data_IF_419708022137
#
_entry.id   IF_419708022137
#
_cell.length_a   1.000
_cell.length_b   1.000
_cell.length_c   1.000
_cell.angle_alpha   90.00
_cell.angle_beta   90.00
_cell.angle_gamma   90.00
#
_symmetry.space_group_name_H-M   'P 1'
#
loop_
_entity.id
_entity.type
_entity.pdbx_description
1 polymer ?
#
# COMPACT_ATOMS: atom_id res chain seq x y z
N UNK A 1 -31.83 -40.55 11.65
CA UNK A 1 -31.38 -39.22 11.03
C UNK A 1 -32.41 -38.50 10.06
N UNK A 2 -33.15 -37.78 10.36
CA UNK A 2 -34.35 -37.42 9.58
C UNK A 2 -34.07 -36.82 8.44
N UNK A 3 -35.22 -36.81 7.80
CA UNK A 3 -35.46 -36.60 6.03
C UNK A 3 -34.77 -34.90 6.14
N UNK A 4 -35.41 -34.05 6.79
CA UNK A 4 -35.16 -32.75 6.87
C UNK A 4 -33.52 -32.44 7.42
N UNK A 5 -32.80 -33.07 7.60
CA UNK A 5 -31.15 -33.40 8.16
C UNK A 5 -30.39 -33.63 6.97
N UNK A 6 -31.05 -34.97 6.37
CA UNK A 6 -30.23 -34.61 4.64
C UNK A 6 -30.36 -33.92 3.93
N UNK A 7 -32.22 -33.17 3.94
CA UNK A 7 -32.44 -31.88 3.18
C UNK A 7 -31.21 -31.04 3.56
N UNK A 8 -30.52 -30.55 4.48
CA UNK A 8 -29.85 -29.52 4.90
C UNK A 8 -28.41 -30.14 4.39
N UNK A 9 -28.08 -30.67 4.66
CA UNK A 9 -26.76 -31.38 3.56
C UNK A 9 -26.56 -30.94 2.00
N UNK A 10 -27.92 -31.61 1.45
CA UNK A 10 -27.76 -31.78 0.07
C UNK A 10 -28.07 -30.10 -0.51
N UNK A 11 -28.54 -28.96 0.50
CA UNK A 11 -28.46 -28.05 0.37
C UNK A 11 -26.76 -26.97 0.44
N UNK A 12 -26.52 -27.27 1.60
CA UNK A 12 -25.08 -27.46 1.69
C UNK A 12 -24.06 -27.44 0.18
N UNK A 13 -24.17 -28.23 0.16
CA UNK A 13 -23.72 -29.17 -1.40
C UNK A 13 -23.75 -28.00 -2.61
N UNK A 14 -25.00 -27.36 -2.49
CA UNK A 14 -25.12 -25.99 -3.76
C UNK A 14 -24.67 -24.79 -3.36
N UNK A 15 -24.04 -24.83 -1.96
CA UNK A 15 -23.80 -23.29 -1.69
C UNK A 15 -22.21 -22.95 -2.39
N UNK A 16 -22.09 -22.76 -3.73
CA UNK A 16 -21.10 -22.03 -4.32
C UNK A 16 -19.25 -22.42 -4.08
N UNK A 17 -18.69 -23.03 -5.11
CA UNK A 17 -17.49 -22.68 -4.71
C UNK A 17 -17.84 -21.48 -5.73
N UNK A 18 -17.16 -20.11 -5.32
CA UNK A 18 -17.11 -18.73 -5.92
C UNK A 18 -16.22 -19.17 -7.56
N UNK A 19 -17.22 -19.53 -8.40
CA UNK A 19 -16.30 -19.42 -9.68
C UNK A 19 -16.14 -18.50 -10.25
N UNK A 20 -14.64 -18.03 -10.25
CA UNK A 20 -14.50 -17.24 -10.87
C UNK A 20 -14.23 -17.86 -12.55
N UNK A 21 -14.93 -16.51 -13.32
CA UNK A 21 -15.63 -17.64 -14.38
C UNK A 21 -14.77 -16.82 -15.67
N UNK A 22 -13.68 -15.89 -15.31
CA UNK A 22 -12.72 -14.97 -15.85
C UNK A 22 -11.85 -14.40 -15.12
N UNK A 23 -10.03 -14.21 -15.42
CA UNK A 23 -9.64 -13.22 -15.31
C UNK A 23 -8.78 -12.20 -16.34
N UNK A 24 -8.99 -11.25 -16.10
CA UNK A 24 -8.59 -10.59 -17.71
C UNK A 24 -6.61 -10.65 -17.25
N UNK A 25 -5.54 -10.99 -17.77
CA UNK A 25 -5.00 -11.48 -17.66
C UNK A 25 -3.88 -9.98 -18.75
N UNK A 26 -3.38 -9.22 -18.01
CA UNK A 26 -2.46 -8.10 -18.15
C UNK A 26 -1.02 -8.31 -18.41
N UNK A 27 -0.34 -9.51 -19.75
CA UNK A 27 1.09 -9.33 -19.54
C UNK A 27 1.72 -7.77 -20.25
N UNK A 28 2.33 -7.54 -19.83
CA UNK A 28 3.49 -6.74 -19.55
C UNK A 28 4.96 -7.31 -18.91
N UNK A 29 5.45 -6.85 -20.22
CA UNK A 29 7.46 -7.21 -20.19
C UNK A 29 8.21 -5.71 -20.03
N UNK A 30 8.49 -5.92 -18.68
CA UNK A 30 9.68 -4.22 -18.37
C UNK A 30 10.79 -4.09 -19.73
N UNK A 31 10.74 -3.10 -20.26
CA UNK A 31 11.80 -2.75 -21.12
C UNK A 31 13.63 -2.77 -20.48
N UNK A 32 13.16 -2.16 -18.95
CA UNK A 32 14.47 -2.35 -18.13
C UNK A 32 14.61 -3.63 -17.38
N UNK A 33 16.08 -3.78 -17.61
CA UNK A 33 16.42 -5.44 -16.64
C UNK A 33 16.25 -5.05 -14.99
N UNK A 34 16.13 -5.85 -14.47
CA UNK A 34 16.49 -5.79 -12.86
C UNK A 34 15.37 -5.16 -12.13
N UNK A 35 14.20 -4.88 -12.39
CA UNK A 35 12.92 -4.43 -11.81
C UNK A 35 12.51 -5.76 -11.34
N UNK A 36 11.75 -5.76 -9.69
CA UNK A 36 10.76 -6.34 -8.83
C UNK A 36 9.78 -5.67 -8.35
N UNK A 37 8.41 -6.59 -8.31
CA UNK A 37 7.44 -5.72 -7.51
C UNK A 37 7.58 -6.05 -6.55
N UNK A 38 7.35 -5.27 -5.75
CA UNK A 38 7.64 -4.69 -4.08
C UNK A 38 6.19 -4.40 -4.12
N UNK A 39 5.19 -3.78 -4.44
CA UNK A 39 4.10 -3.80 -3.41
C UNK A 39 2.56 -3.19 -5.42
N UNK A 40 1.48 -3.56 -5.04
CA UNK A 40 0.23 -3.26 -5.66
C UNK A 40 -0.72 -2.87 -5.08
N UNK A 41 -1.05 -1.69 -5.60
CA UNK A 41 -2.07 -0.89 -5.28
C UNK A 41 -3.59 -0.69 -5.75
N UNK A 42 -4.43 -1.56 -5.88
CA UNK A 42 -5.39 -1.46 -6.69
C UNK A 42 -6.67 -0.76 -6.86
N UNK A 43 -7.25 -0.12 -7.19
CA UNK A 43 -8.44 1.10 -6.65
C UNK A 43 -9.58 1.00 -7.81
N UNK A 44 -10.50 1.55 -6.90
CA UNK A 44 -12.16 1.32 -7.49
C UNK A 44 -12.38 1.04 -8.54
N UNK A 45 -11.61 2.69 -9.36
CA UNK A 45 -11.74 2.74 -10.83
C UNK A 45 -11.11 1.86 -11.74
N UNK A 46 -10.76 0.22 -11.16
CA UNK A 46 -10.24 -0.66 -12.28
C UNK A 46 -8.45 -0.35 -12.13
N UNK A 47 -8.02 0.95 -11.37
CA UNK A 47 -6.67 0.88 -11.89
C UNK A 47 -6.02 0.79 -11.07
N UNK A 48 -4.52 0.14 -11.48
CA UNK A 48 -3.84 -0.76 -10.42
C UNK A 48 -2.66 -0.17 -11.04
N UNK A 49 -1.87 0.69 -9.54
CA UNK A 49 -0.43 0.59 -9.35
C UNK A 49 0.31 -0.23 -8.77
N UNK A 50 1.25 -0.40 -9.77
CA UNK A 50 2.53 -1.55 -9.16
C UNK A 50 3.65 -0.92 -9.28
N UNK A 51 4.35 -0.82 -7.35
CA UNK A 51 5.50 -0.11 -7.16
C UNK A 51 6.75 -1.20 -7.62
N UNK A 52 7.33 -0.88 -8.27
CA UNK A 52 8.58 -1.37 -8.85
C UNK A 52 9.83 -0.90 -8.00
N UNK A 53 10.69 -1.43 -7.73
CA UNK A 53 12.28 -1.36 -7.14
C UNK A 53 12.88 -2.65 -7.87
N UNK A 54 14.44 -1.84 -7.74
CA UNK A 54 15.72 -2.62 -8.53
C UNK A 54 17.17 -2.94 -7.10
N UNK A 55 17.38 -4.02 -6.73
CA UNK A 55 17.83 -4.29 -5.60
C UNK A 55 19.46 -3.98 -6.29
N UNK A 56 20.14 -2.78 -5.54
CA UNK A 56 21.72 -2.96 -5.79
C UNK A 56 22.01 -3.82 -4.89
N UNK A 57 21.71 -4.32 -3.46
CA UNK A 57 22.60 -4.84 -2.86
C UNK A 57 21.28 -6.36 -2.28
N UNK A 58 21.78 -7.05 -1.00
CA UNK A 58 20.66 -7.86 -0.04
C UNK A 58 19.87 -6.79 0.63
N UNK A 59 20.09 -5.77 0.73
CA UNK A 59 19.51 -4.34 1.85
C UNK A 59 19.38 -3.34 1.23
N UNK A 60 19.46 -3.08 0.35
CA UNK A 60 19.08 -1.61 -0.51
C UNK A 60 18.95 -1.84 -1.93
N UNK A 61 17.96 -1.05 -2.21
CA UNK A 61 17.33 -0.66 -3.14
C UNK A 61 17.65 0.75 -3.96
N UNK A 62 17.52 0.75 -5.50
CA UNK A 62 17.93 2.34 -6.03
C UNK A 62 17.12 3.04 -5.45
N UNK A 63 17.60 4.30 -5.18
CA UNK A 63 16.86 5.40 -4.59
C UNK A 63 15.92 6.19 -5.58
N UNK A 64 15.21 5.46 -5.95
CA UNK A 64 13.44 6.37 -7.03
C UNK A 64 12.76 5.05 -7.09
N UNK A 65 11.37 5.83 -6.77
CA UNK A 65 9.85 5.06 -6.65
C UNK A 65 9.34 4.97 -7.90
N UNK A 66 9.66 3.82 -8.84
CA UNK A 66 8.80 3.12 -10.18
C UNK A 66 7.75 2.62 -9.83
N UNK A 67 7.22 3.16 -10.61
CA UNK A 67 4.91 2.77 -11.24
C UNK A 67 4.77 2.66 -11.99
N UNK A 68 3.96 1.40 -12.37
CA UNK A 68 3.42 1.29 -13.76
C UNK A 68 2.11 1.20 -13.27
N UNK A 69 1.15 1.85 -13.86
CA UNK A 69 -0.50 2.01 -13.70
C UNK A 69 -0.96 1.31 -15.12
N UNK A 70 -1.26 0.39 -14.47
CA UNK A 70 -2.18 -0.57 -14.90
C UNK A 70 -3.89 -0.32 -15.25
N UNK A 71 -4.16 -0.17 -17.20
CA UNK A 71 -5.40 0.63 -16.58
C UNK A 71 -6.75 -0.74 -17.40
N UNK A 72 -7.96 -0.05 -16.77
CA UNK A 72 -8.80 -1.42 -17.38
C UNK A 72 -8.99 -1.67 -19.13
N UNK A 73 -8.36 -1.03 -19.51
CA UNK A 73 -8.16 -0.62 -21.19
C UNK A 73 -7.18 -1.77 -21.42
N UNK A 74 -6.08 -2.54 -20.46
CA UNK A 74 -5.42 -3.48 -20.47
C UNK A 74 -3.71 -2.17 -21.21
N UNK A 75 -3.91 -1.14 -21.24
CA UNK A 75 -3.17 -0.45 -21.41
C UNK A 75 -1.51 -0.43 -20.04
N UNK A 76 -0.49 -0.31 -19.75
CA UNK A 76 0.56 0.52 -19.47
C UNK A 76 1.13 1.02 -19.03
N UNK A 77 0.86 2.01 -18.01
CA UNK A 77 1.61 3.95 -18.25
C UNK A 77 3.01 3.79 -17.29
N UNK A 78 4.23 4.11 -17.85
CA UNK A 78 4.91 4.57 -16.48
C UNK A 78 5.20 5.18 -16.25
N UNK A 79 5.69 5.55 -15.25
CA UNK A 79 5.83 6.67 -13.67
C UNK A 79 6.59 7.04 -12.54
N UNK A 80 7.29 7.91 -12.89
CA UNK A 80 8.20 7.97 -11.55
C UNK A 80 7.95 9.18 -10.40
N UNK A 81 8.30 8.82 -9.42
CA UNK A 81 8.22 9.97 -8.44
C UNK A 81 9.39 10.80 -8.05
N UNK A 82 9.73 11.95 -8.84
CA UNK A 82 10.26 13.22 -9.25
C UNK A 82 10.44 14.03 -7.34
N UNK A 83 10.64 12.86 -6.43
CA UNK A 83 10.90 13.53 -5.15
C UNK A 83 12.03 13.25 -4.24
N UNK A 84 12.84 14.32 -3.77
CA UNK A 84 14.21 13.92 -3.04
C UNK A 84 14.34 13.68 -1.86
N UNK A 85 13.73 12.21 -1.85
CA UNK A 85 13.44 11.33 -0.15
C UNK A 85 15.15 10.91 0.01
N UNK A 86 15.37 11.06 0.75
CA UNK A 86 16.77 10.86 1.35
C UNK A 86 17.11 9.45 1.13
N UNK A 87 18.39 8.94 1.02
CA UNK A 87 18.32 7.52 -0.08
C UNK A 87 18.45 6.45 1.18
N UNK A 88 19.03 7.13 2.33
CA UNK A 88 19.10 5.78 3.37
C UNK A 88 17.64 5.04 3.64
N UNK A 89 16.38 5.88 3.12
CA UNK A 89 14.88 5.28 3.22
C UNK A 89 15.10 4.35 2.27
N UNK A 90 15.69 4.19 1.26
CA UNK A 90 15.64 2.85 0.29
C UNK A 90 16.85 1.82 0.72
N UNK A 91 17.16 1.50 2.14
CA UNK A 91 18.04 0.42 2.72
C UNK A 91 17.17 0.26 4.28
N UNK A 92 16.95 -1.02 4.01
CA UNK A 92 16.53 -2.23 4.88
C UNK A 92 16.80 -1.59 6.43
N UNK A 93 15.82 -1.40 7.28
CA UNK A 93 16.38 -0.81 8.66
C UNK A 93 17.00 -2.43 9.35
N UNK A 94 16.91 -2.18 10.76
CA UNK A 94 17.56 -3.12 11.24
C UNK A 94 16.24 -4.37 11.36
N UNK A 95 15.41 -3.75 11.25
CA UNK A 95 14.00 -5.19 11.17
C UNK A 95 13.73 -6.16 10.23
N UNK A 96 14.75 -5.28 9.12
CA UNK A 96 14.81 -5.65 7.58
C UNK A 96 13.51 -5.17 6.79
N UNK A 97 12.90 -3.56 7.15
CA UNK A 97 11.97 -3.48 6.29
C UNK A 97 12.60 -1.80 5.93
N UNK A 98 12.33 -1.56 4.67
CA UNK A 98 12.75 -0.61 4.02
C UNK A 98 12.06 1.10 5.05
N UNK A 99 13.10 2.15 5.03
CA UNK A 99 12.05 3.02 6.07
C UNK A 99 11.52 4.08 5.52
N UNK A 100 10.79 3.61 4.30
CA UNK A 100 9.98 4.28 3.61
C UNK A 100 8.85 3.27 3.39
N UNK A 101 7.63 3.73 3.23
CA UNK A 101 5.79 3.01 2.58
C UNK A 101 5.52 3.70 1.87
N UNK A 102 4.66 2.60 1.03
CA UNK A 102 4.01 3.92 -0.25
C UNK A 102 2.43 2.84 0.09
N UNK A 103 1.63 3.51 0.43
CA UNK A 103 -0.07 3.11 0.50
C UNK A 103 -0.75 4.05 -0.47
N UNK A 104 -1.68 3.25 -0.62
CA UNK A 104 -3.11 3.80 -1.55
C UNK A 104 -3.56 5.14 -0.58
N UNK A 105 -3.72 5.81 -1.27
CA UNK A 105 -4.72 7.30 -0.31
C UNK A 105 -6.41 7.56 -1.24
N UNK A 106 -7.28 7.05 -0.97
CA UNK A 106 -8.62 7.16 -1.70
C UNK A 106 -8.89 9.18 -1.59
N UNK A 107 -9.14 9.62 -3.15
CA UNK A 107 -9.72 8.24 -4.01
C UNK A 107 -8.38 8.39 -4.92
N UNK A 108 -7.69 8.51 -5.36
CA UNK A 108 -6.94 8.66 -6.21
C UNK A 108 -5.56 8.91 -5.73
N UNK A 109 -4.97 9.35 -4.73
CA UNK A 109 -4.01 9.38 -4.54
C UNK A 109 -2.89 8.29 -3.89
N UNK A 110 -2.27 8.59 -4.03
CA UNK A 110 -0.55 7.41 -3.06
C UNK A 110 0.30 8.26 -1.83
N UNK A 111 0.11 7.73 -0.66
CA UNK A 111 1.07 8.49 0.32
C UNK A 111 2.19 7.54 0.18
N UNK A 112 3.41 8.14 0.60
CA UNK A 112 4.63 8.15 0.68
C UNK A 112 5.20 8.39 1.74
N UNK A 113 5.20 7.43 3.30
CA UNK A 113 6.13 7.93 4.04
C UNK A 113 7.37 7.65 4.00
N UNK A 114 8.04 9.12 4.68
CA UNK A 114 9.94 8.45 4.80
C UNK A 114 9.76 9.49 6.13
N UNK A 115 11.18 8.86 6.59
CA UNK A 115 12.31 9.47 7.56
C UNK A 115 13.09 10.75 6.85
N UNK A 116 12.99 11.85 7.96
CA UNK A 116 13.96 12.68 7.98
C UNK A 116 15.19 12.78 9.04
N UNK A 117 16.15 11.97 9.33
CA UNK A 117 17.21 11.97 10.52
C UNK A 117 17.45 13.23 10.43
N UNK A 118 17.63 14.47 9.95
CA UNK A 118 17.76 15.84 10.16
C UNK A 118 17.14 16.57 11.45
N UNK A 119 15.71 16.38 10.77
CA UNK A 119 14.84 16.71 11.81
C UNK A 119 13.99 15.67 12.70
N UNK A 120 15.03 14.79 12.91
CA UNK A 120 14.32 13.92 13.34
C UNK A 120 12.62 13.51 13.49
N UNK A 121 12.08 13.55 11.75
CA UNK A 121 10.75 13.93 11.79
C UNK A 121 10.15 12.78 10.90
N UNK A 122 9.23 12.60 10.35
CA UNK A 122 8.43 11.86 9.40
C UNK A 122 7.82 13.02 8.66
N UNK A 123 7.54 12.36 7.29
CA UNK A 123 6.92 13.12 6.24
C UNK A 123 6.29 11.96 5.42
N UNK A 124 5.08 12.60 4.89
CA UNK A 124 4.06 12.39 4.49
C UNK A 124 3.97 12.86 2.78
N UNK A 125 4.35 12.76 1.93
CA UNK A 125 4.44 13.22 0.48
C UNK A 125 3.52 12.14 0.06
N UNK A 126 2.14 13.13 -0.21
CA UNK A 126 1.16 12.91 -1.03
C UNK A 126 1.61 12.58 -2.51
N UNK A 127 1.10 12.16 -3.16
CA UNK A 127 1.37 11.91 -4.91
C UNK A 127 0.35 11.42 -5.85
N UNK A 128 0.17 11.84 -7.05
CA UNK A 128 -1.03 11.25 -7.96
C UNK A 128 -0.62 9.90 -8.04
N UNK A 129 -1.00 9.04 -8.98
CA UNK A 129 -1.32 7.80 -8.90
C UNK A 129 -0.24 7.67 -10.54
N UNK A 130 0.02 9.15 -11.45
CA UNK A 130 1.25 9.24 -12.00
C UNK A 130 2.78 9.59 -11.49
N UNK A 131 2.68 10.11 -10.26
CA UNK A 131 3.94 10.65 -9.75
C UNK A 131 4.14 11.76 -9.37
N UNK A 132 3.30 12.71 -9.63
CA UNK A 132 2.99 14.21 -9.27
C UNK A 132 2.70 14.32 -8.32
N UNK A 133 3.65 15.11 -7.41
CA UNK A 133 3.45 15.53 -5.97
C UNK A 133 3.11 16.54 -5.94
N UNK A 134 1.35 16.34 -4.84
CA UNK A 134 0.65 17.11 -4.35
C UNK A 134 0.47 17.78 -2.92
N UNK A 135 1.23 17.27 -1.96
CA UNK A 135 1.55 17.80 -0.97
C UNK A 135 2.67 17.36 -0.26
N UNK A 136 3.27 18.04 0.69
CA UNK A 136 4.30 17.70 1.48
C UNK A 136 3.92 17.62 3.11
N UNK A 137 3.58 17.30 3.80
CA UNK A 137 3.12 16.85 5.14
C UNK A 137 4.33 16.48 6.50
N UNK A 138 4.47 17.46 7.53
CA UNK A 138 5.49 17.04 8.60
C UNK A 138 4.51 16.78 9.48
N UNK A 139 5.27 15.77 9.80
CA UNK A 139 4.85 15.02 11.08
C UNK A 139 5.71 14.86 12.13
N UNK A 140 5.88 15.67 13.18
CA UNK A 140 6.24 16.33 14.57
C UNK A 140 5.55 15.34 15.72
N UNK A 141 6.51 14.65 16.48
CA UNK A 141 6.42 13.32 17.45
C UNK A 141 6.86 13.80 18.21
N UNK A 142 6.49 14.55 19.41
CA UNK A 142 6.36 14.70 20.87
C UNK A 142 5.96 13.10 21.55
N UNK A 143 5.20 12.48 21.03
CA UNK A 143 4.94 11.40 21.71
C UNK A 143 5.13 9.65 20.43
N UNK A 144 5.60 10.65 19.15
CA UNK A 144 5.26 9.23 18.42
C UNK A 144 4.06 9.31 17.18
N UNK A 145 4.40 8.40 16.02
CA UNK A 145 3.03 8.53 14.95
C UNK A 145 2.50 7.77 14.80
N UNK A 146 1.00 8.04 14.13
CA UNK A 146 -0.08 7.71 13.49
C UNK A 146 0.05 7.40 12.15
N UNK A 147 0.17 6.11 11.83
CA UNK A 147 -0.43 6.43 10.35
C UNK A 147 -1.28 5.58 9.91
N UNK A 148 -2.39 6.37 9.63
CA UNK A 148 -3.90 5.47 8.96
C UNK A 148 -4.02 5.47 7.54
N UNK A 149 -4.35 4.54 7.16
CA UNK A 149 -4.84 4.21 6.01
C UNK A 149 -5.86 3.36 5.32
N UNK A 150 -6.89 3.52 4.39
CA UNK A 150 -7.61 2.24 4.03
C UNK A 150 -7.06 1.65 3.29
N UNK A 151 -7.65 0.23 4.42
CA UNK A 151 -7.74 -0.99 3.85
C UNK A 151 -8.88 -1.38 2.58
N UNK A 152 -9.92 -0.94 3.19
CA UNK A 152 -10.91 -1.12 2.08
C UNK A 152 -11.36 0.15 2.44
N UNK A 153 -12.89 0.12 1.26
CA UNK A 153 -13.53 1.31 1.76
C UNK A 153 -14.50 1.28 2.69
N UNK A 154 -14.53 0.59 3.68
CA UNK A 154 -15.24 0.55 5.02
C UNK A 154 -14.36 0.33 6.18
N UNK A 155 -12.78 0.01 5.72
CA UNK A 155 -11.87 -0.14 6.81
C UNK A 155 -11.08 0.97 6.58
N UNK A 156 -11.11 1.66 7.64
CA UNK A 156 -9.50 2.23 7.95
C UNK A 156 -8.63 1.43 8.84
N UNK A 157 -7.72 1.07 8.49
CA UNK A 157 -6.41 0.52 9.51
C UNK A 157 -5.69 1.95 9.96
N UNK A 158 -5.01 1.88 11.05
CA UNK A 158 -4.07 3.05 11.67
C UNK A 158 -2.96 1.72 11.99
N UNK A 159 -2.01 2.34 12.27
CA UNK A 159 -0.58 1.90 13.14
C UNK A 159 0.17 2.94 13.82
N UNK A 160 0.33 2.74 15.11
CA UNK A 160 1.26 3.76 15.86
C UNK A 160 2.24 3.50 16.15
N UNK A 161 3.00 3.97 15.92
CA UNK A 161 4.89 3.84 16.46
C UNK A 161 5.32 4.56 16.97
N UNK A 162 6.21 4.29 17.55
CA UNK A 162 7.10 5.16 18.77
C UNK A 162 7.37 6.16 18.16
N UNK A 163 8.17 7.20 19.34
CA UNK A 163 9.28 8.04 18.35
C UNK A 163 10.42 7.68 17.96
N UNK A 164 11.28 8.02 17.24
CA UNK A 164 13.03 7.56 17.48
C UNK A 164 13.27 7.67 18.48
N UNK A 165 14.16 5.95 18.57
CA UNK A 165 15.45 6.11 19.63
C UNK A 165 16.71 7.05 18.71
N UNK A 166 17.49 6.50 19.95
CA UNK A 166 18.70 7.52 19.85
C UNK A 166 19.59 7.28 18.80
N UNK A 167 18.61 5.82 18.34
CA UNK A 167 19.65 5.54 16.84
C UNK A 167 18.92 5.40 15.64
N UNK A 168 17.71 6.15 15.54
CA UNK A 168 16.46 6.75 14.87
C UNK A 168 15.33 5.48 14.57
N UNK A 169 15.53 4.37 15.08
CA UNK A 169 14.92 3.49 15.26
C UNK A 169 13.46 3.68 15.72
N UNK A 170 12.54 2.78 15.28
CA UNK A 170 10.89 3.31 15.45
C UNK A 170 10.30 1.97 15.85
N UNK A 171 9.81 1.49 16.90
CA UNK A 171 8.76 0.01 16.99
C UNK A 171 6.84 0.74 16.97
N UNK A 172 6.67 -0.17 16.68
CA UNK A 172 5.27 -0.23 16.34
C UNK A 172 5.12 -0.69 17.62
N UNK A 173 4.19 0.34 17.95
CA UNK A 173 3.61 0.47 19.32
C UNK A 173 2.04 -0.60 19.48
N UNK A 174 1.16 -0.24 18.13
CA UNK A 174 -0.17 -0.37 18.26
C UNK A 174 -0.49 -0.30 16.95
N UNK A 175 -1.65 -1.03 16.60
CA UNK A 175 -2.80 -1.70 15.38
C UNK A 175 -3.74 -1.71 15.01
N UNK A 176 -4.62 -1.65 14.65
CA UNK A 176 -5.90 -1.61 14.46
C UNK A 176 -6.92 -1.20 13.17
N UNK A 177 -8.17 -1.61 13.02
CA UNK A 177 -8.98 -1.46 12.07
C UNK A 177 -10.20 -0.83 12.90
N UNK A 178 -10.56 0.05 12.09
CA UNK A 178 -11.52 0.82 11.98
C UNK A 178 -13.35 0.68 10.87
N UNK A 179 -14.00 0.02 11.53
CA UNK A 179 -14.98 -0.37 10.55
C UNK A 179 -15.87 0.61 10.41
N UNK A 180 -15.50 1.06 9.39
CA UNK A 180 -16.91 2.56 8.73
C UNK A 180 -18.19 2.11 8.40
N UNK A 181 -19.29 2.14 9.30
CA UNK A 181 -20.56 2.02 9.06
C UNK A 181 -21.03 2.68 7.15
N UNK A 182 -21.47 2.01 6.90
CA UNK A 182 -22.04 2.25 5.51
C UNK A 182 -23.38 3.29 5.98
N UNK A 183 -23.72 4.52 5.45
CA UNK A 183 -24.37 5.22 5.92
C UNK A 183 -24.63 5.58 4.38
N UNK A 184 -25.54 4.49 3.77
CA UNK A 184 -26.54 4.14 2.90
C UNK A 184 -28.35 3.31 3.13
N UNK A 185 -28.17 3.03 4.25
CA UNK A 185 -29.21 2.32 4.61
C UNK A 185 -30.90 3.35 4.95
N UNK A 186 -31.27 4.60 4.32
CA UNK A 186 -32.41 5.57 4.37
C UNK A 186 -32.84 5.05 2.93
N UNK A 187 -33.86 4.04 2.52
CA UNK A 187 -34.82 3.83 1.73
C UNK A 187 -35.59 3.00 2.62
#
# INVERSE_FOLDING_TARGET
MNLLTNLFYFILLFINPLTVYSYDVILHNETEPGFKIYKVLSYRDGITVVHLVKPINESCIEPRIDLRILHPNGTVDSAKVDYPIPEYNFCRGPNGFYWFDINRSLPRSINILYLDIASASYYVLSITRSGYVLSTTHTSEECGFMFANYETENIVMWKYFSRPDDKGNFSLLNEGRHYLQSLCQFY
#
